data_IF_892062305092
#
_entry.id   IF_892062305092
#
_cell.length_a   1.000
_cell.length_b   1.000
_cell.length_c   1.000
_cell.angle_alpha   90.00
_cell.angle_beta   90.00
_cell.angle_gamma   90.00
#
_symmetry.space_group_name_H-M   'P 1'
#
loop_
_entity.id
_entity.type
_entity.pdbx_description
1 polymer ?
#
# COMPACT_ATOMS: atom_id res chain seq x y z
N UNK A 1 -13.64 -11.70 -2.18
CA UNK A 1 -12.35 -10.40 -2.17
C UNK A 1 -11.09 -11.43 -1.61
N UNK A 2 -9.99 -11.16 -1.89
CA UNK A 2 -8.98 -11.57 -1.64
C UNK A 2 -8.56 -10.60 -0.49
N UNK A 3 -8.42 -10.50 1.00
CA UNK A 3 -7.72 -9.88 2.15
C UNK A 3 -6.40 -10.67 2.77
N UNK A 4 -5.32 -9.58 2.22
CA UNK A 4 -3.73 -10.38 2.84
C UNK A 4 -3.33 -9.02 3.84
N UNK A 5 -2.28 -9.79 4.76
CA UNK A 5 -1.98 -8.95 5.40
C UNK A 5 -0.21 -9.02 5.53
N UNK A 6 0.55 -8.01 5.54
CA UNK A 6 1.59 -8.14 5.27
C UNK A 6 2.65 -7.26 6.55
N UNK A 7 3.84 -8.18 6.85
CA UNK A 7 4.23 -7.14 7.40
C UNK A 7 5.79 -6.72 6.70
N UNK A 8 6.03 -5.39 6.82
CA UNK A 8 7.00 -5.24 5.78
C UNK A 8 8.41 -4.25 6.44
N UNK A 9 9.01 -4.03 5.04
CA UNK A 9 10.61 -3.30 6.57
C UNK A 9 10.77 -2.21 5.24
N UNK A 10 10.02 -1.85 4.41
CA UNK A 10 10.23 -0.32 3.56
C UNK A 10 9.38 -0.63 2.28
N UNK A 11 8.92 0.42 1.50
CA UNK A 11 8.15 0.98 0.64
C UNK A 11 8.36 -0.07 -0.82
N UNK A 12 9.55 0.01 -0.50
CA UNK A 12 10.12 -0.96 -2.22
C UNK A 12 9.17 -2.27 -1.95
N UNK A 13 9.09 -2.54 -0.63
CA UNK A 13 8.12 -4.23 -0.80
C UNK A 13 6.90 -4.09 -0.43
N UNK A 14 6.22 -2.41 -0.09
CA UNK A 14 4.78 -2.88 -0.25
C UNK A 14 4.58 -2.61 -2.17
N UNK A 15 5.16 -2.01 -2.78
CA UNK A 15 5.02 -2.01 -4.35
C UNK A 15 4.90 -2.54 -5.09
N UNK A 16 5.98 -3.82 -3.96
CA UNK A 16 6.48 -5.48 -4.90
C UNK A 16 4.61 -5.82 -4.36
N UNK A 17 4.47 -5.99 -3.58
CA UNK A 17 3.54 -6.91 -3.34
C UNK A 17 2.10 -6.09 -4.15
N UNK A 18 1.96 -5.17 -3.83
CA UNK A 18 1.05 -4.27 -4.74
C UNK A 18 0.78 -4.49 -6.30
N UNK A 19 1.97 -4.58 -6.58
CA UNK A 19 2.21 -4.84 -8.33
C UNK A 19 2.01 -6.13 -8.66
N UNK A 20 1.81 -6.93 -7.63
CA UNK A 20 1.48 -8.47 -7.93
C UNK A 20 -0.07 -8.94 -8.20
N UNK A 21 -0.63 -7.79 -7.96
CA UNK A 21 -2.18 -7.64 -7.88
C UNK A 21 -2.63 -6.43 -9.07
N UNK A 22 -2.06 -6.18 -9.84
CA UNK A 22 -2.24 -4.76 -10.90
C UNK A 22 -3.60 -5.33 -11.75
N UNK A 23 -3.18 -6.58 -12.05
CA UNK A 23 -4.85 -6.79 -13.27
C UNK A 23 -5.40 -7.30 -12.29
N UNK A 24 -5.58 -7.82 -11.01
CA UNK A 24 -6.72 -8.32 -10.36
C UNK A 24 -7.57 -7.60 -9.41
N UNK A 25 -8.93 -8.29 -9.68
CA UNK A 25 -10.04 -7.57 -9.07
C UNK A 25 -10.20 -7.80 -7.54
N UNK A 26 -11.58 -7.57 -6.65
CA UNK A 26 -11.25 -8.10 -5.41
C UNK A 26 -10.54 -8.08 -4.30
N UNK A 27 -9.69 -7.23 -4.52
CA UNK A 27 -8.40 -7.62 -3.34
C UNK A 27 -8.32 -6.57 -2.25
N UNK A 28 -8.07 -6.69 -0.94
CA UNK A 28 -7.06 -5.92 -0.08
C UNK A 28 -5.91 -6.16 0.44
N UNK A 29 -5.12 -5.56 0.83
CA UNK A 29 -3.90 -5.86 1.36
C UNK A 29 -3.70 -4.41 2.55
N UNK A 30 -3.58 -4.99 3.68
CA UNK A 30 -3.10 -4.57 4.78
C UNK A 30 -1.33 -4.30 4.71
N UNK A 31 -0.74 -3.23 4.90
CA UNK A 31 0.45 -2.78 5.13
C UNK A 31 0.99 -3.04 6.71
N UNK A 32 1.41 -3.85 7.84
CA UNK A 32 2.12 -3.32 9.01
C UNK A 32 3.52 -3.21 9.11
N UNK A 33 3.75 -2.68 9.88
CA UNK A 33 5.17 -2.20 10.57
C UNK A 33 6.03 -3.84 10.96
N UNK A 34 7.24 -3.83 11.70
CA UNK A 34 7.55 -5.09 12.36
C UNK A 34 7.34 -5.27 13.72
N UNK A 35 6.35 -4.12 14.12
CA UNK A 35 6.01 -4.00 15.64
C UNK A 35 4.10 -4.48 15.48
N UNK A 36 3.92 -4.80 14.55
CA UNK A 36 2.20 -5.34 13.77
C UNK A 36 1.42 -3.50 14.36
N UNK A 37 2.22 -2.53 14.17
CA UNK A 37 1.36 -1.41 13.78
C UNK A 37 1.22 -1.27 12.07
N UNK A 38 -0.36 -1.09 12.00
CA UNK A 38 -0.88 -0.91 10.59
C UNK A 38 -0.18 0.87 10.18
N UNK A 39 0.37 0.07 9.25
CA UNK A 39 1.16 1.55 8.25
C UNK A 39 -0.25 1.91 7.40
N UNK A 40 -0.38 0.68 6.47
CA UNK A 40 -1.26 1.37 4.89
C UNK A 40 -2.23 0.33 5.02
N UNK A 41 -3.75 0.84 4.15
CA UNK A 41 -4.19 -0.11 3.33
C UNK A 41 -4.59 0.06 1.65
N UNK A 42 -4.79 -0.99 0.95
CA UNK A 42 -4.87 -0.62 -0.22
C UNK A 42 -5.84 -1.89 -0.34
N UNK A 43 -6.79 -1.51 -1.46
CA UNK A 43 -7.71 -2.12 -1.92
C UNK A 43 -8.00 -1.93 -3.61
N UNK A 44 -8.58 -2.66 -4.13
CA UNK A 44 -8.61 -2.44 -5.85
C UNK A 44 -9.84 -1.67 -6.04
N UNK A 45 -9.55 -0.58 -5.51
CA UNK A 45 -10.76 1.01 -6.70
C UNK A 45 -9.56 1.50 -7.52
N UNK A 46 -10.06 1.98 -8.34
CA UNK A 46 -10.04 2.70 -9.73
C UNK A 46 -8.94 3.13 -9.76
N UNK A 47 -8.56 4.13 -8.74
CA UNK A 47 -7.21 4.84 -8.90
C UNK A 47 -5.83 4.54 -8.49
N UNK A 48 -6.13 3.39 -7.25
CA UNK A 48 -5.24 2.26 -6.79
C UNK A 48 -4.80 1.67 -8.44
N UNK A 49 -5.68 0.79 -8.74
CA UNK A 49 -5.80 0.00 -10.11
C UNK A 49 -4.65 0.51 -11.26
N UNK A 50 -5.00 1.70 -11.25
CA UNK A 50 -4.90 2.76 -12.50
C UNK A 50 -3.66 3.22 -12.46
N UNK A 51 -2.96 3.62 -10.83
CA UNK A 51 -1.74 3.88 -10.46
C UNK A 51 -0.64 2.54 -10.35
N UNK A 52 -1.02 1.73 -10.38
CA UNK A 52 -0.35 0.33 -10.20
C UNK A 52 -0.14 0.37 -11.89
N UNK A 53 -0.78 0.21 -12.77
CA UNK A 53 0.28 0.12 -13.59
C UNK A 53 1.38 0.39 -14.20
N UNK A 54 1.81 1.74 -13.74
CA UNK A 54 3.35 2.41 -13.96
C UNK A 54 3.66 2.17 -12.50
N UNK A 55 5.41 2.03 -12.61
CA UNK A 55 5.61 1.43 -11.57
C UNK A 55 6.06 2.86 -10.79
N UNK A 56 6.30 3.86 -11.41
CA UNK A 56 6.86 5.03 -10.75
C UNK A 56 5.59 5.82 -9.96
N UNK A 57 4.77 5.58 -10.99
CA UNK A 57 3.63 5.99 -10.35
C UNK A 57 2.95 5.22 -9.00
N UNK A 58 2.71 3.73 -8.99
CA UNK A 58 2.94 2.88 -7.57
C UNK A 58 4.22 3.41 -6.98
N UNK A 59 5.11 3.45 -7.16
CA UNK A 59 5.92 4.25 -5.63
C UNK A 59 5.74 5.58 -5.42
N UNK A 60 5.25 6.41 -6.22
CA UNK A 60 5.06 7.39 -5.73
C UNK A 60 3.61 7.17 -4.93
N UNK A 61 2.38 6.59 -5.33
CA UNK A 61 1.21 6.50 -3.96
C UNK A 61 1.49 5.84 -3.30
N UNK A 62 2.59 4.99 -2.83
CA UNK A 62 3.01 4.64 -1.76
C UNK A 62 3.72 5.38 -0.80
N UNK A 63 4.42 6.17 -1.89
CA UNK A 63 4.98 7.20 -0.55
C UNK A 63 4.34 8.41 -0.50
N UNK A 64 3.47 9.06 -1.34
CA UNK A 64 2.48 9.91 -0.59
C UNK A 64 1.15 9.56 0.39
N UNK A 65 0.70 8.31 0.19
CA UNK A 65 0.28 7.83 1.16
C UNK A 65 0.93 7.80 2.81
N UNK A 66 2.03 7.07 2.41
CA UNK A 66 3.23 7.02 4.05
C UNK A 66 3.07 8.37 4.24
N UNK A 67 3.84 9.37 3.71
CA UNK A 67 3.81 10.86 3.85
C UNK A 67 2.65 11.19 4.86
N UNK A 68 1.07 10.80 4.63
CA UNK A 68 0.01 11.29 4.83
C UNK A 68 -0.31 10.60 6.07
N UNK A 69 -0.05 8.74 6.32
CA UNK A 69 -0.03 8.19 7.89
C UNK A 69 0.69 9.07 8.70
N UNK A 70 1.74 8.75 8.62
CA UNK A 70 3.31 9.53 9.37
C UNK A 70 2.80 11.35 9.58
N UNK A 71 1.94 12.07 9.22
CA UNK A 71 1.77 12.96 9.15
C UNK A 71 0.39 13.24 9.89
N UNK A 72 -0.41 11.92 10.07
CA UNK A 72 -1.90 11.73 10.61
C UNK A 72 -1.74 10.73 12.14
N UNK A 73 -0.08 10.64 12.37
CA UNK A 73 0.39 10.00 13.19
C UNK A 73 0.60 10.81 14.52
N UNK A 74 1.35 12.06 13.57
CA UNK A 74 1.81 12.87 14.88
C UNK A 74 0.85 13.33 14.88
N UNK A 75 -0.06 12.93 16.24
CA UNK A 75 -0.68 13.69 17.08
C UNK A 75 0.03 14.22 18.43
N UNK A 76 0.26 15.82 19.09
CA UNK A 76 0.75 16.33 19.64
C UNK A 76 0.97 15.67 20.76
#
# INVERSE_FOLDING_TARGET
>A
MTHKKLTITGLNEMVYHLREYKDKTDWQIDFYNIYGALLLSFDSDEETLQRLQDEDEAYKMVTEWMDVALMMGKEY
#
